data_IF_649277705460
#
_entry.id   IF_649277705460
#
_cell.length_a   1.000
_cell.length_b   1.000
_cell.length_c   1.000
_cell.angle_alpha   90.00
_cell.angle_beta   90.00
_cell.angle_gamma   90.00
#
_symmetry.space_group_name_H-M   'P 1'
#
loop_
_entity.id
_entity.type
_entity.pdbx_description
1 polymer ?
#
# COMPACT_ATOMS: atom_id res chain seq x y z
N UNK A 1 -21.65 -23.39 6.42
CA UNK A 1 -20.18 -22.50 6.40
C UNK A 1 -19.54 -22.91 5.69
N UNK A 2 -18.64 -21.67 4.61
CA UNK A 2 -18.03 -21.57 4.11
C UNK A 2 -16.18 -20.83 4.70
N UNK A 3 -15.21 -21.82 4.27
CA UNK A 3 -13.71 -21.06 4.75
C UNK A 3 -13.06 -21.13 3.68
N UNK A 4 -12.84 -20.12 2.96
CA UNK A 4 -11.67 -19.46 1.73
C UNK A 4 -10.56 -18.85 2.16
N UNK A 5 -9.50 -19.00 1.02
CA UNK A 5 -8.70 -18.23 1.13
C UNK A 5 -9.14 -17.44 -0.37
N UNK A 6 -8.22 -16.36 -0.35
CA UNK A 6 -7.59 -15.73 0.50
C UNK A 6 -7.86 -14.71 1.64
N UNK A 7 -7.58 -14.77 3.09
CA UNK A 7 -8.09 -13.72 3.47
C UNK A 7 -8.26 -12.06 3.75
N UNK A 8 -8.07 -11.70 2.50
CA UNK A 8 -8.41 -9.70 2.18
C UNK A 8 -8.83 -9.49 0.90
N UNK A 9 -9.66 -11.11 0.54
CA UNK A 9 -10.31 -11.58 -0.48
C UNK A 9 -10.26 -10.52 -2.48
N UNK A 10 -8.72 -10.76 -2.05
CA UNK A 10 -8.20 -10.09 -3.48
C UNK A 10 -8.03 -11.37 -4.25
N UNK A 11 -8.02 -12.61 -4.12
CA UNK A 11 -7.40 -13.59 -4.98
C UNK A 11 -8.17 -14.95 -4.46
N UNK A 12 -8.56 -16.05 -5.70
CA UNK A 12 -9.47 -17.07 -4.99
C UNK A 12 -10.41 -17.27 -5.02
N UNK A 13 -10.75 -18.42 -4.70
CA UNK A 13 -12.54 -18.95 -4.71
C UNK A 13 -13.33 -17.87 -3.89
N UNK A 14 -12.83 -17.13 -2.85
CA UNK A 14 -13.31 -16.31 -2.11
C UNK A 14 -14.10 -15.33 -3.14
N UNK A 15 -13.41 -15.04 -4.10
CA UNK A 15 -14.16 -13.76 -4.96
C UNK A 15 -15.41 -14.17 -5.65
N UNK A 16 -15.53 -15.61 -5.81
CA UNK A 16 -16.64 -16.57 -6.24
C UNK A 16 -18.03 -16.81 -5.46
N UNK A 17 -17.21 -16.88 -4.11
CA UNK A 17 -18.43 -16.77 -2.95
C UNK A 17 -18.67 -15.40 -2.26
N UNK A 18 -18.16 -14.49 -2.83
CA UNK A 18 -18.75 -12.93 -2.48
C UNK A 18 -19.37 -12.47 -3.71
N UNK A 19 -19.54 -13.00 -4.97
CA UNK A 19 -19.99 -12.78 -6.08
C UNK A 19 -21.60 -13.34 -5.89
N UNK A 20 -22.03 -14.54 -5.51
CA UNK A 20 -22.83 -15.23 -5.10
C UNK A 20 -23.52 -14.92 -3.47
N UNK A 21 -22.81 -14.26 -2.57
CA UNK A 21 -23.24 -14.12 -1.62
C UNK A 21 -23.75 -12.77 -0.89
N UNK A 22 -22.88 -11.57 -1.32
CA UNK A 22 -22.86 -9.83 -0.91
C UNK A 22 -24.61 -9.39 -0.98
N UNK A 23 -25.12 -9.80 -2.33
CA UNK A 23 -26.20 -9.24 -2.53
C UNK A 23 -27.49 -10.07 -1.30
N UNK A 24 -27.21 -10.91 -0.90
CA UNK A 24 -28.18 -12.02 0.19
C UNK A 24 -28.17 -10.93 1.87
N UNK A 25 -29.19 -10.62 2.39
CA UNK A 25 -29.29 -9.81 3.26
C UNK A 25 -28.90 -11.05 4.74
N UNK A 26 -29.20 -12.14 4.47
CA UNK A 26 -29.21 -13.35 5.39
C UNK A 26 -27.69 -14.04 4.92
N UNK A 27 -27.25 -13.57 4.56
CA UNK A 27 -25.91 -14.19 4.06
C UNK A 27 -24.38 -13.03 5.61
N UNK A 28 -23.56 -13.93 6.49
CA UNK A 28 -23.14 -12.94 7.00
C UNK A 28 -21.32 -13.02 6.78
N UNK A 29 -20.79 -12.19 5.89
CA UNK A 29 -18.98 -12.37 5.63
C UNK A 29 -18.34 -11.77 6.94
N UNK A 30 -18.12 -12.81 7.12
CA UNK A 30 -17.06 -12.82 8.62
C UNK A 30 -15.02 -12.95 8.94
N UNK A 31 -15.04 -11.54 8.56
CA UNK A 31 -13.47 -11.39 8.66
C UNK A 31 -12.52 -11.51 10.00
N UNK A 32 -11.52 -12.51 9.67
CA UNK A 32 -11.08 -12.95 11.30
C UNK A 32 -9.49 -12.61 11.18
N UNK A 33 -8.76 -11.59 10.50
CA UNK A 33 -7.75 -10.91 10.27
C UNK A 33 -8.06 -9.79 9.26
N UNK A 34 -6.63 -8.58 9.86
CA UNK A 34 -6.45 -7.08 9.39
C UNK A 34 -6.70 -7.29 7.53
N UNK A 35 -7.54 -6.31 7.82
CA UNK A 35 -7.60 -5.87 5.55
C UNK A 35 -7.32 -4.67 5.68
N UNK A 36 -5.97 -4.80 4.55
CA UNK A 36 -5.00 -3.44 4.31
C UNK A 36 -5.92 -2.56 3.42
N UNK A 37 -5.70 -1.82 3.40
CA UNK A 37 -5.96 -0.21 2.62
C UNK A 37 -5.79 -1.01 1.20
N UNK A 38 -6.84 -0.61 0.25
CA UNK A 38 -6.71 -0.61 -1.18
C UNK A 38 -7.55 -2.04 -1.73
N UNK A 39 -7.79 -3.36 -0.68
CA UNK A 39 -8.18 -4.55 -1.01
C UNK A 39 -9.56 -4.54 -1.01
N UNK A 40 -10.19 -5.33 -1.36
CA UNK A 40 -11.73 -5.85 -1.99
C UNK A 40 -12.18 -5.43 0.01
N UNK A 41 -11.45 -6.87 0.74
CA UNK A 41 -11.84 -6.77 1.96
C UNK A 41 -12.00 -5.56 2.99
N UNK A 42 -11.05 -4.77 2.89
CA UNK A 42 -11.16 -3.81 3.02
C UNK A 42 -12.22 -2.48 2.93
N UNK A 43 -12.70 -2.48 1.58
CA UNK A 43 -13.24 -1.68 1.12
C UNK A 43 -15.01 -2.05 1.66
N UNK A 44 -14.89 -3.60 1.74
CA UNK A 44 -16.33 -4.26 2.61
C UNK A 44 -16.64 -4.24 3.90
N UNK A 45 -15.13 -4.23 4.56
CA UNK A 45 -15.54 -3.92 6.32
C UNK A 45 -15.83 -2.19 6.47
N UNK A 46 -15.36 -1.95 5.76
CA UNK A 46 -15.31 -0.26 5.40
C UNK A 46 -16.69 0.91 5.10
N UNK A 47 -17.39 -0.58 4.48
CA UNK A 47 -19.19 -0.29 5.02
C UNK A 47 -19.57 0.19 3.23
N UNK A 48 -18.61 -0.63 2.25
CA UNK A 48 -18.89 -0.24 0.39
C UNK A 48 -20.18 -0.61 0.50
N UNK A 49 -21.24 -0.07 -0.08
CA UNK A 49 -22.68 -0.21 -0.04
C UNK A 49 -22.61 -1.04 -1.65
N UNK A 50 -21.98 -0.96 -2.50
CA UNK A 50 -21.15 -1.48 -3.70
C UNK A 50 -20.13 -1.89 -4.43
N UNK A 51 -19.65 -3.42 -4.48
CA UNK A 51 -18.16 -3.47 -5.29
C UNK A 51 -18.26 -4.07 -6.26
N UNK A 52 -17.02 -3.81 -7.25
CA UNK A 52 -16.93 -4.71 -8.42
C UNK A 52 -16.21 -5.76 -8.40
N UNK A 53 -16.84 -6.90 -8.97
CA UNK A 53 -16.48 -8.29 -9.16
C UNK A 53 -16.52 -9.01 -10.30
N UNK A 54 -15.52 -9.44 -11.13
CA UNK A 54 -15.42 -10.46 -12.59
C UNK A 54 -16.15 -9.24 -14.09
N UNK A 55 -16.05 -7.84 -13.32
CA UNK A 55 -16.37 -6.79 -14.33
C UNK A 55 -17.92 -6.58 -14.08
N UNK A 56 -18.67 -7.07 -12.89
CA UNK A 56 -20.21 -6.62 -12.20
C UNK A 56 -20.05 -5.61 -11.23
N UNK A 57 -21.13 -4.79 -11.03
CA UNK A 57 -21.20 -4.53 -9.79
C UNK A 57 -22.23 -4.88 -9.07
N UNK A 58 -21.78 -5.32 -7.45
CA UNK A 58 -22.93 -6.21 -6.69
C UNK A 58 -22.75 -5.54 -5.74
N UNK A 59 -24.59 -5.25 -5.54
CA UNK A 59 -24.89 -4.70 -4.05
C UNK A 59 -24.47 -5.45 -2.90
N UNK A 60 -23.94 -5.02 -1.33
CA UNK A 60 -23.86 -5.15 -0.50
C UNK A 60 -24.62 -5.39 0.45
N UNK A 61 -25.79 -5.98 0.75
CA UNK A 61 -26.92 -6.29 1.37
C UNK A 61 -26.49 -7.62 2.63
N UNK A 62 -25.24 -8.26 2.47
CA UNK A 62 -25.08 -9.54 3.40
C UNK A 62 -24.01 -7.96 4.87
N UNK A 63 -24.34 -9.19 5.74
CA UNK A 63 -23.91 -8.35 7.34
C UNK A 63 -22.38 -8.65 6.94
N UNK A 64 -21.75 -7.38 6.95
CA UNK A 64 -19.81 -8.30 7.30
C UNK A 64 -19.45 -7.27 9.01
N UNK A 65 -19.30 -8.60 9.24
CA UNK A 65 -18.50 -8.47 10.22
C UNK A 65 -16.95 -8.83 10.83
N UNK A 66 -16.34 -8.42 11.64
CA UNK A 66 -15.05 -8.48 11.97
C UNK A 66 -14.62 -9.65 13.23
N UNK A 67 -14.06 -10.71 13.30
CA UNK A 67 -13.74 -10.98 14.72
C UNK A 67 -12.20 -10.95 15.22
N UNK A 68 -11.98 -9.70 15.60
CA UNK A 68 -10.12 -9.22 15.82
C UNK A 68 -9.42 -10.23 16.46
N UNK A 69 -9.96 -11.05 17.32
CA UNK A 69 -9.26 -12.04 18.52
C UNK A 69 -8.63 -12.98 17.86
N UNK A 70 -8.30 -13.31 16.22
CA UNK A 70 -7.25 -14.43 15.85
C UNK A 70 -6.63 -14.17 15.00
N UNK A 71 -6.17 -12.33 15.17
CA UNK A 71 -5.50 -12.15 13.97
C UNK A 71 -3.99 -12.59 13.96
N UNK A 72 -3.91 -13.44 15.05
CA UNK A 72 -2.21 -13.80 15.19
C UNK A 72 -1.29 -13.00 15.57
N UNK A 73 -1.84 -11.57 15.51
CA UNK A 73 -0.50 -10.53 15.77
C UNK A 73 -0.91 -9.77 17.12
N UNK A 74 -0.06 -9.57 18.20
CA UNK A 74 0.23 -9.17 19.05
C UNK A 74 -0.37 -7.76 19.00
N UNK A 75 -1.68 -6.70 20.20
CA UNK A 75 -1.98 -6.40 20.03
C UNK A 75 -0.55 -4.87 20.94
N UNK A 76 -1.15 -4.09 21.02
CA UNK A 76 -0.14 -2.63 21.50
C UNK A 76 0.65 -3.14 23.00
N UNK A 77 -0.37 -3.55 23.90
CA UNK A 77 0.22 -3.77 25.09
C UNK A 77 1.03 -5.03 25.36
N UNK A 78 0.77 -6.27 24.03
CA UNK A 78 1.28 -7.07 23.65
C UNK A 78 2.84 -6.91 23.45
N UNK A 79 3.04 -6.16 22.42
CA UNK A 79 4.06 -5.52 21.81
C UNK A 79 5.33 -4.94 22.38
N UNK A 80 4.30 -4.21 23.56
CA UNK A 80 4.99 -3.15 24.59
C UNK A 80 5.49 -4.11 25.62
N UNK A 81 4.95 -5.03 26.07
CA UNK A 81 5.07 -6.40 27.11
C UNK A 81 6.31 -7.00 26.44
N UNK A 82 6.43 -7.11 25.01
CA UNK A 82 7.63 -8.43 24.39
C UNK A 82 8.47 -7.18 24.38
N UNK A 83 8.69 -5.99 24.20
CA UNK A 83 9.70 -4.88 23.78
C UNK A 83 10.55 -5.03 24.93
N UNK A 84 10.12 -4.84 26.23
CA UNK A 84 10.58 -4.86 27.80
C UNK A 84 10.40 -5.67 27.90
N UNK A 85 11.04 -7.05 27.91
CA UNK A 85 11.37 -8.43 28.48
C UNK A 85 12.74 -8.71 28.10
N UNK A 86 13.24 -8.01 27.53
CA UNK A 86 14.69 -8.18 26.62
C UNK A 86 15.59 -7.56 27.52
N UNK A 87 16.71 -8.42 28.29
CA UNK A 87 17.93 -8.08 28.96
C UNK A 87 19.01 -9.19 28.18
N UNK A 88 20.33 -7.63 28.10
CA UNK A 88 20.07 -6.72 27.81
C UNK A 88 19.35 -5.71 27.44
N UNK A 89 18.62 -4.87 27.81
CA UNK A 89 17.88 -4.02 26.89
C UNK A 89 18.73 -3.23 25.60
N UNK A 90 17.61 -3.55 24.62
CA UNK A 90 17.84 -2.94 23.01
C UNK A 90 18.75 -1.75 23.16
N UNK A 91 19.60 -1.39 22.79
CA UNK A 91 20.26 0.42 21.99
C UNK A 91 19.04 1.28 21.48
N UNK A 92 18.62 0.41 20.77
CA UNK A 92 17.38 0.75 19.20
C UNK A 92 16.17 -0.60 18.93
N UNK A 93 14.94 -0.01 18.71
CA UNK A 93 14.14 -0.76 18.60
C UNK A 93 13.67 -0.05 16.62
N UNK A 94 13.52 -1.40 15.87
CA UNK A 94 13.12 -0.75 14.60
C UNK A 94 11.55 -1.37 14.14
N UNK A 95 10.87 -0.44 14.20
CA UNK A 95 9.76 -0.80 13.36
C UNK A 95 9.02 -0.79 11.66
N UNK A 96 9.11 -2.50 12.07
CA UNK A 96 8.68 -2.45 10.00
C UNK A 96 7.32 -3.54 10.32
N UNK A 97 6.82 -3.41 8.90
CA UNK A 97 5.58 -3.82 8.26
C UNK A 97 4.30 -3.72 9.55
N UNK A 98 4.11 -2.04 9.52
CA UNK A 98 2.72 -2.06 9.86
C UNK A 98 2.52 -0.41 8.90
N UNK A 99 0.81 0.05 9.07
CA UNK A 99 1.22 1.47 8.64
C UNK A 99 1.74 2.49 9.29
N UNK A 100 1.95 3.22 8.11
CA UNK A 100 2.91 4.68 8.77
C UNK A 100 2.59 5.44 9.77
N UNK A 101 1.51 5.49 9.99
CA UNK A 101 0.81 6.50 11.47
C UNK A 101 1.13 5.36 12.20
N UNK A 102 0.88 4.18 12.24
CA UNK A 102 0.81 3.03 13.46
C UNK A 102 1.80 2.77 13.72
N UNK A 103 2.70 2.68 13.07
CA UNK A 103 4.02 2.32 13.45
C UNK A 103 4.87 3.49 14.13
N UNK A 104 4.88 4.72 13.42
CA UNK A 104 4.92 5.93 14.28
C UNK A 104 4.80 6.04 15.51
N UNK A 105 3.10 6.13 15.57
CA UNK A 105 2.71 6.34 16.93
C UNK A 105 3.31 5.28 18.24
N UNK A 106 3.56 4.42 17.70
CA UNK A 106 4.40 2.74 18.01
C UNK A 106 5.67 3.49 18.80
N UNK A 107 6.61 3.98 18.12
CA UNK A 107 7.75 4.12 18.14
C UNK A 107 7.86 5.18 19.42
N UNK A 108 6.53 6.27 19.07
CA UNK A 108 6.78 7.75 20.24
C UNK A 108 6.49 6.84 21.22
N UNK A 109 5.66 5.81 21.57
CA UNK A 109 4.95 5.18 22.41
C UNK A 109 6.60 4.31 23.23
N UNK A 110 7.26 3.78 22.58
CA UNK A 110 8.59 3.20 23.08
C UNK A 110 9.24 4.35 23.58
N UNK A 111 9.53 4.79 22.55
CA UNK A 111 10.59 6.36 22.98
C UNK A 111 9.67 7.26 24.91
N UNK A 112 8.78 6.97 24.29
CA UNK A 112 8.38 8.12 25.93
C UNK A 112 8.41 7.23 27.37
N UNK A 113 8.96 5.62 27.17
CA UNK A 113 9.24 4.55 27.68
C UNK A 113 10.80 4.49 28.11
N UNK A 114 11.43 5.08 27.20
CA UNK A 114 13.35 4.99 27.53
C UNK A 114 13.85 4.27 26.33
N UNK A 115 12.66 3.16 25.77
CA UNK A 115 13.17 2.81 24.51
C UNK A 115 13.37 2.71 23.18
N UNK A 116 14.03 3.63 23.20
CA UNK A 116 14.50 4.07 21.65
C UNK A 116 14.23 3.61 20.34
N UNK A 117 13.49 4.31 19.58
CA UNK A 117 12.88 3.36 18.75
C UNK A 117 13.06 4.53 17.11
N UNK A 118 12.75 3.63 16.30
CA UNK A 118 12.71 4.20 14.86
C UNK A 118 11.96 3.45 13.85
N UNK A 119 11.34 4.07 12.89
CA UNK A 119 10.41 3.49 11.65
C UNK A 119 11.07 3.41 10.60
N UNK A 120 11.88 2.86 10.15
CA UNK A 120 12.90 2.97 8.86
C UNK A 120 11.96 3.24 7.35
N UNK A 121 12.28 3.99 6.37
CA UNK A 121 11.94 3.74 5.06
C UNK A 121 12.70 2.94 4.02
N UNK A 122 11.92 2.38 3.15
CA UNK A 122 12.76 1.86 1.81
C UNK A 122 14.25 2.78 1.50
N UNK A 123 15.30 1.88 1.28
CA UNK A 123 16.07 2.81 1.05
C UNK A 123 16.82 3.45 2.23
N UNK A 124 16.49 3.43 3.53
CA UNK A 124 16.97 3.64 4.54
C UNK A 124 18.43 3.03 4.86
N UNK A 125 19.36 3.14 5.40
CA UNK A 125 20.89 2.58 5.73
C UNK A 125 21.05 3.07 7.25
N UNK A 126 21.36 1.84 7.81
CA UNK A 126 21.88 2.35 8.98
C UNK A 126 22.81 1.28 9.74
N UNK A 127 23.58 2.35 10.38
CA UNK A 127 24.97 1.92 11.18
C UNK A 127 24.31 0.95 12.10
N UNK A 128 24.42 0.11 12.56
CA UNK A 128 23.92 -0.96 13.89
C UNK A 128 25.22 -0.47 14.97
N UNK A 129 26.42 -1.00 14.64
CA UNK A 129 27.51 -0.70 15.43
C UNK A 129 27.58 0.70 16.25
N UNK A 130 26.90 2.13 15.40
CA UNK A 130 27.15 3.47 16.49
C UNK A 130 26.10 4.16 16.20
N UNK A 131 24.52 3.32 16.08
CA UNK A 131 23.11 3.47 16.06
C UNK A 131 22.91 4.58 15.31
N UNK A 132 23.81 4.95 14.30
CA UNK A 132 23.07 5.75 13.64
C UNK A 132 23.00 5.97 11.68
N UNK A 133 21.86 6.74 11.20
CA UNK A 133 20.96 6.78 10.04
C UNK A 133 22.76 7.01 8.95
N UNK A 134 22.93 6.40 7.69
CA UNK A 134 24.18 6.49 7.15
C UNK A 134 23.22 7.75 5.97
N UNK A 135 21.91 6.59 5.41
CA UNK A 135 21.45 7.07 4.72
C UNK A 135 19.62 7.46 4.98
N UNK A 136 19.07 8.00 4.46
CA UNK A 136 17.73 8.74 4.45
C UNK A 136 17.17 7.79 2.79
N UNK A 137 16.12 7.11 3.34
CA UNK A 137 15.49 6.30 2.09
C UNK A 137 14.37 7.14 1.40
N UNK A 138 13.30 6.90 0.48
CA UNK A 138 12.81 7.60 -0.25
C UNK A 138 11.37 7.85 0.87
N UNK A 139 11.18 8.45 1.17
CA UNK A 139 9.63 9.06 2.15
C UNK A 139 8.38 8.84 1.44
N UNK A 140 8.25 8.77 0.45
CA UNK A 140 6.83 9.03 -0.58
C UNK A 140 6.27 7.91 -0.86
N UNK A 141 5.60 7.18 0.04
CA UNK A 141 4.73 6.22 -0.36
C UNK A 141 4.25 6.12 -1.70
N UNK A 142 4.80 4.71 -2.31
CA UNK A 142 4.01 4.80 -3.76
C UNK A 142 2.45 5.04 -3.02
N UNK A 143 1.90 6.48 -3.55
CA UNK A 143 0.10 6.36 -3.61
C UNK A 143 0.06 5.76 -4.93
N UNK A 144 -0.51 4.37 -4.77
CA UNK A 144 -1.07 3.78 -5.46
C UNK A 144 -2.49 4.51 -5.23
N UNK A 145 -2.55 5.38 -6.55
CA UNK A 145 -3.97 5.75 -7.04
C UNK A 145 -4.63 5.79 -6.34
N UNK A 146 -5.16 5.77 -5.26
CA UNK A 146 -6.11 5.59 -4.62
C UNK A 146 -7.34 5.93 -5.48
N UNK A 147 -8.28 4.50 -5.95
CA UNK A 147 -9.34 5.56 -6.66
C UNK A 147 -10.25 5.32 -6.24
N UNK A 148 -10.79 6.63 -5.39
CA UNK A 148 -11.30 7.59 -4.91
C UNK A 148 -12.26 7.63 -6.07
N UNK A 149 -13.31 6.67 -5.90
CA UNK A 149 -14.59 7.08 -6.78
C UNK A 149 -14.96 7.77 -5.77
N UNK A 150 -14.98 9.30 -5.40
CA UNK A 150 -16.26 10.63 -4.76
C UNK A 150 -17.42 10.46 -5.78
N UNK A 151 -18.28 10.01 -6.02
CA UNK A 151 -19.46 10.34 -6.39
C UNK A 151 -19.73 11.87 -6.25
N UNK A 152 -19.20 12.79 -6.82
CA UNK A 152 -19.30 14.00 -6.69
C UNK A 152 -18.62 14.88 -7.87
N UNK A 153 -19.17 14.69 -8.94
CA UNK A 153 -19.01 16.25 -10.24
C UNK A 153 -19.58 15.07 -11.35
N UNK A 154 -20.62 14.78 -11.86
CA UNK A 154 -21.11 15.00 -13.33
C UNK A 154 -20.66 16.97 -13.57
N UNK A 155 -19.64 17.02 -13.88
CA UNK A 155 -19.13 18.24 -14.36
C UNK A 155 -18.00 18.66 -15.01
N UNK A 156 -17.69 19.22 -16.48
CA UNK A 156 -16.82 18.74 -17.31
C UNK A 156 -15.12 19.50 -16.67
N UNK A 157 -14.61 19.04 -16.06
CA UNK A 157 -13.29 19.83 -16.05
C UNK A 157 -13.10 20.02 -17.07
N UNK A 158 -13.08 21.44 -17.25
CA UNK A 158 -12.12 22.05 -18.55
C UNK A 158 -10.60 22.01 -18.08
N UNK A 159 -9.76 20.86 -19.69
CA UNK A 159 -8.44 21.30 -19.95
C UNK A 159 -7.71 20.58 -19.95
N UNK A 160 -8.06 19.16 -20.40
CA UNK A 160 -6.99 18.01 -20.22
C UNK A 160 -7.17 17.35 -21.42
N UNK A 161 -7.02 17.22 -22.80
CA UNK A 161 -7.49 16.57 -23.99
C UNK A 161 -7.05 14.72 -23.98
N UNK A 162 -7.64 13.94 -24.10
CA UNK A 162 -7.34 12.88 -24.44
C UNK A 162 -5.61 12.68 -24.76
N UNK A 163 -4.93 13.70 -25.77
CA UNK A 163 -3.69 13.72 -26.05
C UNK A 163 -2.87 13.62 -24.65
N UNK A 164 -3.32 15.01 -24.26
CA UNK A 164 -2.65 15.45 -22.81
C UNK A 164 -2.21 13.99 -22.36
N UNK A 165 -3.27 13.29 -21.79
CA UNK A 165 -3.08 11.86 -21.29
C UNK A 165 -2.24 11.07 -21.40
N UNK A 166 -2.27 10.94 -22.91
CA UNK A 166 -1.46 10.02 -23.60
C UNK A 166 0.45 10.24 -23.36
N UNK A 167 0.31 11.96 -23.67
CA UNK A 167 1.69 12.59 -23.61
C UNK A 167 2.06 12.33 -22.16
N UNK A 168 1.31 12.66 -21.07
CA UNK A 168 1.32 12.69 -19.70
C UNK A 168 2.33 10.83 -19.24
N UNK A 169 1.27 9.82 -20.37
CA UNK A 169 1.12 8.54 -19.89
C UNK A 169 3.35 8.19 -20.70
N UNK A 170 3.17 8.25 -21.39
CA UNK A 170 4.36 8.17 -22.19
C UNK A 170 5.77 9.03 -21.58
N UNK A 171 5.53 10.17 -20.60
CA UNK A 171 6.59 10.68 -20.04
C UNK A 171 6.62 9.68 -18.89
N UNK A 172 5.65 9.12 -17.74
CA UNK A 172 5.90 8.94 -16.90
C UNK A 172 6.79 7.17 -17.18
N UNK A 173 6.40 6.92 -18.35
CA UNK A 173 6.79 5.14 -18.50
C UNK A 173 8.57 5.88 -18.75
N UNK A 174 8.84 6.75 -19.22
CA UNK A 174 10.59 7.17 -20.10
C UNK A 174 10.91 7.59 -18.19
N UNK A 175 10.35 7.90 -17.22
CA UNK A 175 11.05 8.75 -16.09
C UNK A 175 11.41 7.23 -15.36
N UNK A 176 10.26 5.96 -15.22
CA UNK A 176 10.54 5.23 -14.82
C UNK A 176 11.73 4.28 -15.51
N UNK A 177 12.01 4.27 -16.61
CA UNK A 177 12.85 3.47 -17.27
C UNK A 177 14.68 4.06 -16.98
N UNK A 178 14.21 5.62 -17.03
CA UNK A 178 15.61 6.16 -16.41
C UNK A 178 15.86 5.64 -14.77
N UNK A 179 14.48 5.60 -13.63
CA UNK A 179 15.14 5.21 -12.33
C UNK A 179 15.63 4.01 -12.56
N UNK A 180 15.42 3.07 -13.41
CA UNK A 180 15.86 1.55 -13.44
C UNK A 180 17.38 1.35 -14.08
N UNK A 181 17.61 2.94 -14.89
CA UNK A 181 18.84 2.62 -15.60
C UNK A 181 20.37 2.50 -14.43
N UNK A 182 20.06 2.58 -13.04
CA UNK A 182 21.23 2.44 -12.32
C UNK A 182 21.64 0.78 -12.68
N UNK A 183 20.85 -0.11 -12.72
CA UNK A 183 21.70 -1.53 -13.46
C UNK A 183 21.73 -1.43 -14.98
N UNK A 184 21.72 -0.67 -15.80
CA UNK A 184 22.36 -0.58 -17.34
C UNK A 184 24.14 -0.19 -17.52
N UNK A 185 24.29 -0.77 -18.22
CA UNK A 185 25.59 -0.91 -19.00
C UNK A 185 25.85 1.03 -19.54
N UNK A 186 27.06 1.56 -19.44
CA UNK A 186 27.21 2.62 -20.08
C UNK A 186 26.92 2.48 -21.22
N UNK A 187 27.22 2.04 -22.03
CA UNK A 187 26.83 1.71 -23.19
C UNK A 187 25.39 1.54 -23.91
N UNK A 188 24.55 1.14 -22.86
CA UNK A 188 22.97 1.33 -23.39
C UNK A 188 22.34 2.80 -22.53
N UNK A 189 23.31 3.09 -21.43
CA UNK A 189 23.07 4.43 -20.73
C UNK A 189 23.22 5.76 -21.98
N UNK A 190 24.30 5.47 -23.10
CA UNK A 190 23.96 6.34 -23.96
C UNK A 190 23.42 6.09 -24.82
N UNK A 191 22.96 5.09 -25.60
CA UNK A 191 22.23 4.54 -26.33
C UNK A 191 20.64 5.38 -25.96
N UNK A 192 20.49 5.35 -24.81
CA UNK A 192 19.17 5.77 -24.34
C UNK A 192 19.28 7.35 -24.26
N UNK A 193 20.26 7.80 -23.98
CA UNK A 193 19.85 9.00 -23.93
C UNK A 193 20.14 9.45 -25.85
N UNK A 194 20.85 9.03 -26.65
CA UNK A 194 21.13 9.74 -28.04
C UNK A 194 19.48 9.19 -28.62
N UNK A 195 18.85 8.41 -28.24
CA UNK A 195 17.31 8.52 -28.59
C UNK A 195 16.70 9.36 -28.03
N UNK A 196 16.22 9.69 -27.44
CA UNK A 196 15.86 11.07 -26.17
C UNK A 196 15.92 11.93 -26.80
N UNK A 197 17.39 12.25 -27.46
CA UNK A 197 17.90 13.39 -28.06
C UNK A 197 17.14 13.66 -29.48
N UNK A 198 17.45 12.58 -29.89
CA UNK A 198 16.91 11.99 -31.23
C UNK A 198 15.26 12.32 -31.04
N UNK A 199 14.67 12.00 -30.76
CA UNK A 199 13.28 12.43 -30.85
C UNK A 199 12.43 14.01 -29.84
N UNK A 200 13.38 14.56 -29.21
CA UNK A 200 13.57 15.89 -29.22
C UNK A 200 13.56 16.35 -30.35
N UNK A 201 14.81 16.37 -31.05
CA UNK A 201 15.08 17.03 -32.27
C UNK A 201 14.37 16.97 -33.46
N UNK A 202 13.36 15.66 -33.22
CA UNK A 202 12.37 15.45 -34.62
C UNK A 202 11.48 16.61 -34.17
N UNK A 203 11.34 17.02 -33.07
CA UNK A 203 10.03 17.85 -32.44
C UNK A 203 10.07 19.71 -32.57
N UNK A 204 11.59 19.76 -32.81
CA UNK A 204 12.19 20.76 -32.82
C UNK A 204 12.03 21.33 -34.27
N UNK A 205 12.77 20.72 -34.84
CA UNK A 205 12.51 20.71 -36.33
C UNK A 205 11.26 21.20 -37.05
#
# INVERSE_FOLDING_TARGET
>A
MIISASGMAEAGRIRHHLKHNLWKPEATILFVGYQSVGTLGRALYDGAKKVRLFDEEIEVKAEIRMLRAISGHADMNGLMTWAKSFSPVPARYFICHGEEKVAESFARNLAGQGLPASVPYNGDVWDLMNGQQIKEGNPPLVRRAVKEKTAAAMAPSLGVSDADRKLQSAFSRLRNLQNQASGYSNGLKSKLAEQIEKIIKSWEN
#
